data_IF_984286596384
#
_entry.id   IF_984286596384
#
_cell.length_a   1.000
_cell.length_b   1.000
_cell.length_c   1.000
_cell.angle_alpha   90.00
_cell.angle_beta   90.00
_cell.angle_gamma   90.00
#
_symmetry.space_group_name_H-M   'P 1'
#
loop_
_entity.id
_entity.type
_entity.pdbx_description
1 polymer ?
#
# COMPACT_ATOMS: atom_id res chain seq x y z
N UNK A 1 24.40 21.08 7.63
CA UNK A 1 23.25 20.37 7.56
C UNK A 1 22.57 18.91 9.19
N UNK A 2 21.60 19.34 9.64
CA UNK A 2 21.31 18.06 10.42
C UNK A 2 21.27 17.01 9.82
N UNK A 3 21.45 15.66 9.63
CA UNK A 3 21.22 14.34 8.92
C UNK A 3 19.89 13.80 9.41
N UNK A 4 20.11 13.65 10.52
CA UNK A 4 19.13 12.80 11.43
C UNK A 4 18.10 13.85 11.89
N UNK A 5 17.00 13.34 11.35
CA UNK A 5 15.75 13.97 11.76
C UNK A 5 14.93 13.86 12.59
N UNK A 6 14.86 12.31 13.01
CA UNK A 6 14.31 12.14 13.99
C UNK A 6 14.63 10.43 14.04
N UNK A 7 14.27 10.11 15.57
CA UNK A 7 14.48 8.65 15.86
C UNK A 7 13.16 8.01 16.90
N UNK A 8 12.61 6.83 16.05
CA UNK A 8 11.72 6.84 17.35
C UNK A 8 12.12 4.69 17.28
N UNK A 9 11.18 3.93 18.25
CA UNK A 9 11.41 3.05 18.55
C UNK A 9 12.65 2.38 17.85
N UNK A 10 12.84 1.51 17.03
CA UNK A 10 14.41 0.62 15.75
C UNK A 10 14.85 1.61 15.16
N UNK A 11 13.63 2.63 14.31
CA UNK A 11 14.21 3.43 13.12
C UNK A 11 14.95 5.15 13.59
N UNK A 12 15.64 4.92 12.51
CA UNK A 12 16.22 6.45 12.48
C UNK A 12 15.40 7.45 11.06
N UNK A 13 15.03 8.07 10.92
CA UNK A 13 14.74 8.88 9.54
C UNK A 13 16.05 9.55 9.69
N UNK A 14 16.72 10.01 8.32
CA UNK A 14 17.90 10.45 7.72
C UNK A 14 17.23 11.29 6.52
N UNK A 15 17.57 12.76 6.78
CA UNK A 15 17.81 13.25 5.79
C UNK A 15 18.75 13.77 4.49
N UNK A 16 18.69 13.43 3.18
CA UNK A 16 19.73 13.45 2.57
C UNK A 16 19.11 15.10 1.48
N UNK A 17 20.40 15.32 1.44
CA UNK A 17 20.48 16.19 0.21
C UNK A 17 20.80 15.64 -1.40
N UNK A 18 19.73 16.05 -2.32
CA UNK A 18 19.84 15.35 -3.32
C UNK A 18 20.83 16.74 -4.33
N UNK A 19 22.09 15.95 -4.25
CA UNK A 19 23.00 16.41 -5.12
C UNK A 19 22.73 16.65 -6.43
N UNK A 20 22.92 17.60 -7.03
CA UNK A 20 22.15 18.01 -8.68
C UNK A 20 20.84 18.20 -8.78
N UNK A 21 19.99 18.18 -7.71
CA UNK A 21 18.91 18.59 -8.51
C UNK A 21 18.58 20.37 -8.56
N UNK A 22 19.36 21.34 -8.04
CA UNK A 22 19.55 22.50 -8.53
C UNK A 22 19.94 22.99 -9.84
N UNK A 23 20.88 22.04 -10.42
CA UNK A 23 21.16 22.19 -11.73
C UNK A 23 20.11 21.57 -12.82
N UNK A 24 19.03 20.55 -12.33
CA UNK A 24 18.20 20.09 -13.35
C UNK A 24 17.53 21.51 -13.75
N UNK A 25 16.66 21.54 -15.35
CA UNK A 25 16.14 22.55 -15.77
C UNK A 25 14.94 22.24 -15.28
N UNK A 26 13.67 23.75 -15.23
CA UNK A 26 12.91 23.64 -14.97
C UNK A 26 11.49 22.37 -15.24
N UNK A 27 11.53 21.84 -16.36
CA UNK A 27 10.87 21.20 -17.21
C UNK A 27 11.23 19.71 -16.40
N UNK A 28 12.89 19.58 -16.25
CA UNK A 28 12.77 18.23 -15.36
C UNK A 28 12.22 18.00 -13.95
N UNK A 29 12.29 19.27 -13.43
CA UNK A 29 11.41 19.57 -11.54
C UNK A 29 9.81 19.32 -12.06
N UNK A 30 9.58 19.84 -13.21
CA UNK A 30 8.10 19.95 -12.95
C UNK A 30 7.14 18.70 -13.32
N UNK A 31 8.35 17.86 -14.37
CA UNK A 31 8.20 16.34 -14.46
C UNK A 31 8.42 15.33 -13.19
N UNK A 32 9.62 15.39 -12.47
CA UNK A 32 9.51 14.79 -11.06
C UNK A 32 8.37 15.59 -10.33
N UNK A 33 7.90 16.80 -10.18
CA UNK A 33 6.51 16.80 -9.29
C UNK A 33 5.71 16.32 -9.89
N UNK A 34 5.25 15.96 -11.21
CA UNK A 34 3.85 14.52 -11.51
C UNK A 34 3.90 13.56 -11.59
N UNK A 35 5.00 12.79 -11.41
CA UNK A 35 5.70 11.99 -10.91
C UNK A 35 5.70 11.81 -9.46
N UNK A 36 6.14 12.24 -8.78
CA UNK A 36 5.92 12.20 -7.48
C UNK A 36 4.09 12.28 -7.18
N UNK A 37 3.09 13.26 -7.54
CA UNK A 37 1.91 13.62 -7.40
C UNK A 37 1.32 12.42 -7.94
N UNK A 38 1.70 11.50 -8.64
CA UNK A 38 1.15 9.74 -9.51
C UNK A 38 1.15 8.86 -8.04
N UNK A 39 3.07 8.86 -7.67
CA UNK A 39 3.26 8.12 -6.12
C UNK A 39 2.10 8.12 -5.21
N UNK A 40 2.40 9.66 -4.79
CA UNK A 40 1.24 9.75 -3.69
C UNK A 40 -0.31 9.32 -3.70
N UNK A 41 -0.64 9.23 -5.08
CA UNK A 41 -2.49 8.84 -5.03
C UNK A 41 -2.50 7.39 -4.94
N UNK A 42 -1.33 6.32 -5.20
CA UNK A 42 -0.82 5.00 -4.97
C UNK A 42 -0.84 4.81 -3.57
N UNK A 43 -0.54 5.45 -2.39
CA UNK A 43 -0.04 4.91 -1.08
C UNK A 43 -0.92 4.56 -0.35
N UNK A 44 -2.13 4.57 -0.32
CA UNK A 44 -3.81 4.50 0.46
C UNK A 44 -3.78 2.60 -0.17
N UNK A 45 -3.09 2.63 -1.60
CA UNK A 45 -3.11 1.09 -2.40
C UNK A 45 -2.00 0.25 -1.39
N UNK A 46 -1.05 0.59 -1.53
CA UNK A 46 0.12 0.19 -0.66
C UNK A 46 -0.06 -0.70 0.87
N UNK A 47 -1.11 0.19 1.58
CA UNK A 47 -1.76 -0.18 2.75
C UNK A 47 -2.38 -0.81 2.68
N UNK A 48 -3.28 -1.04 1.94
CA UNK A 48 -4.80 -1.98 1.46
C UNK A 48 -3.67 -3.29 1.12
N UNK A 49 -2.92 -3.53 0.63
CA UNK A 49 -2.11 -4.76 0.24
C UNK A 49 -1.37 -5.84 0.83
N UNK A 50 -0.82 -4.56 2.01
CA UNK A 50 -0.24 -5.18 2.89
C UNK A 50 -0.42 -5.31 4.42
N UNK A 51 -2.29 -5.34 4.60
CA UNK A 51 -3.10 -6.24 5.26
C UNK A 51 -4.54 -5.31 4.83
N UNK A 52 -5.24 -6.02 4.83
CA UNK A 52 -7.08 -5.90 4.72
C UNK A 52 -7.23 -4.72 6.11
N UNK A 53 -6.70 -4.90 6.93
CA UNK A 53 -7.19 -3.65 8.31
C UNK A 53 -5.97 -2.20 8.09
N UNK A 54 -4.82 -2.55 7.36
CA UNK A 54 -4.10 -1.55 8.08
C UNK A 54 -4.58 -0.20 7.64
N UNK A 55 -5.14 0.03 6.46
CA UNK A 55 -5.78 1.35 5.99
C UNK A 55 -6.76 2.25 6.87
N UNK A 56 -7.50 1.32 7.51
CA UNK A 56 -8.66 1.60 8.64
C UNK A 56 -7.62 1.83 10.09
N UNK A 57 -6.88 1.28 10.41
CA UNK A 57 -5.96 0.89 11.48
C UNK A 57 -5.16 2.69 11.19
N UNK A 58 -4.57 2.90 10.00
CA UNK A 58 -3.49 3.86 9.98
C UNK A 58 -4.56 5.05 9.94
N UNK A 59 -5.95 4.99 9.55
CA UNK A 59 -6.79 6.36 9.81
C UNK A 59 -7.59 6.47 11.19
N UNK A 60 -7.78 5.46 11.89
CA UNK A 60 -8.25 5.23 13.21
C UNK A 60 -7.33 6.16 14.44
N UNK A 61 -6.06 5.52 14.29
CA UNK A 61 -4.79 6.30 14.88
C UNK A 61 -4.44 7.73 14.59
N UNK A 62 -4.55 8.41 13.15
CA UNK A 62 -4.51 9.03 12.62
C UNK A 62 -5.63 10.34 13.42
N UNK A 63 -6.54 9.89 13.38
CA UNK A 63 -8.16 10.49 14.25
C UNK A 63 -7.72 10.44 15.38
N UNK A 64 -7.37 9.42 16.06
CA UNK A 64 -6.88 9.35 17.72
C UNK A 64 -5.85 10.40 18.03
N UNK A 65 -4.48 10.46 17.67
CA UNK A 65 -3.51 11.34 17.57
C UNK A 65 -4.32 12.88 17.28
N UNK A 66 -5.24 13.01 15.91
CA UNK A 66 -5.57 14.55 15.66
C UNK A 66 -6.38 15.45 17.06
N UNK A 67 -7.39 14.63 17.34
CA UNK A 67 -8.69 14.68 18.09
C UNK A 67 -8.30 14.46 19.76
N UNK A 68 -7.31 13.70 20.23
CA UNK A 68 -7.55 13.93 21.55
C UNK A 68 -7.29 14.65 22.35
N UNK A 69 -7.86 14.97 23.14
CA UNK A 69 -8.11 16.01 24.13
C UNK A 69 -7.10 15.95 25.84
N UNK A 70 -6.76 14.77 26.03
CA UNK A 70 -5.88 14.79 27.21
C UNK A 70 -4.84 15.07 27.04
N UNK A 71 -3.52 14.70 28.39
CA UNK A 71 -2.28 15.06 28.13
C UNK A 71 -1.59 14.49 27.29
N UNK A 72 -1.23 14.90 26.25
CA UNK A 72 -0.15 14.36 25.39
C UNK A 72 1.11 14.17 25.84
N UNK A 73 1.46 14.47 27.36
CA UNK A 73 2.51 13.71 28.23
C UNK A 73 2.71 12.22 28.58
N UNK A 74 1.08 11.86 28.49
CA UNK A 74 0.66 10.61 28.86
C UNK A 74 1.13 9.60 28.26
N UNK A 75 1.97 8.87 28.95
CA UNK A 75 2.47 7.65 28.43
C UNK A 75 1.90 6.80 27.32
N UNK A 76 1.01 5.68 27.45
CA UNK A 76 0.12 5.90 26.79
C UNK A 76 0.02 6.42 25.41
N UNK A 77 -0.66 7.65 25.70
CA UNK A 77 -0.19 8.70 24.11
C UNK A 77 0.86 8.40 23.35
N UNK A 78 1.72 9.03 23.88
CA UNK A 78 3.07 8.84 23.64
C UNK A 78 3.75 7.24 22.87
N UNK A 79 3.38 6.34 23.43
CA UNK A 79 3.46 4.82 23.14
C UNK A 79 2.53 4.59 22.17
N UNK A 80 1.04 5.36 21.71
CA UNK A 80 0.26 5.00 20.44
C UNK A 80 0.60 5.86 19.29
N UNK A 81 1.41 7.57 19.67
CA UNK A 81 2.06 7.79 18.91
C UNK A 81 3.44 7.65 18.07
N UNK A 82 4.23 6.86 18.68
CA UNK A 82 5.40 5.84 18.43
C UNK A 82 5.04 4.65 17.27
N UNK A 83 3.82 4.18 17.87
CA UNK A 83 3.15 2.74 17.11
C UNK A 83 2.32 3.84 15.74
N UNK A 84 1.93 4.59 15.65
CA UNK A 84 1.30 5.44 14.79
C UNK A 84 2.28 5.67 13.68
N UNK A 85 3.83 6.02 13.75
CA UNK A 85 4.87 6.94 13.23
C UNK A 85 5.58 4.94 12.64
N UNK A 86 5.94 4.14 13.40
CA UNK A 86 6.14 2.74 12.76
C UNK A 86 4.59 1.77 11.74
N UNK A 87 3.42 2.17 12.17
CA UNK A 87 2.83 2.17 10.85
C UNK A 87 2.53 2.75 9.51
N UNK A 88 3.22 4.20 9.68
CA UNK A 88 3.46 4.81 8.81
C UNK A 88 4.57 4.66 7.87
N UNK A 89 5.85 4.22 8.36
CA UNK A 89 7.45 3.78 8.22
C UNK A 89 6.85 2.56 7.18
N UNK A 90 5.80 1.48 7.85
CA UNK A 90 6.03 0.07 7.06
C UNK A 90 4.74 -0.49 6.32
N UNK A 91 4.31 0.79 5.83
CA UNK A 91 2.69 0.75 5.41
C UNK A 91 1.47 -0.02 5.84
N UNK A 92 1.71 0.11 7.29
CA UNK A 92 0.63 -1.06 8.45
C UNK A 92 1.54 -1.48 9.33
N UNK A 93 0.56 -2.21 10.24
CA UNK A 93 1.12 -2.68 11.45
C UNK A 93 1.83 -4.26 11.44
N UNK A 94 3.01 -4.39 10.45
CA UNK A 94 3.77 -5.43 10.31
C UNK A 94 4.97 -4.87 9.98
N UNK A 95 6.14 -5.24 10.82
CA UNK A 95 7.38 -4.83 10.14
C UNK A 95 7.83 -5.02 8.98
N UNK A 96 8.73 -4.32 8.19
CA UNK A 96 8.92 -4.04 6.73
C UNK A 96 9.83 -5.09 6.27
N UNK A 97 10.60 -5.94 7.21
CA UNK A 97 11.22 -6.88 6.82
C UNK A 97 11.26 -8.10 7.27
N UNK A 98 10.88 -8.68 8.40
CA UNK A 98 10.58 -9.74 9.35
C UNK A 98 9.03 -10.72 8.99
N UNK A 99 8.08 -9.04 8.74
CA UNK A 99 6.98 -9.23 8.39
C UNK A 99 5.82 -9.25 9.53
N UNK A 100 6.49 -9.39 11.23
CA UNK A 100 6.10 -9.51 12.37
C UNK A 100 5.28 -8.33 12.68
N UNK A 101 3.89 -9.04 13.10
CA UNK A 101 3.22 -8.11 13.77
C UNK A 101 4.10 -6.86 14.84
N UNK A 102 2.77 -5.67 14.60
CA UNK A 102 4.03 -4.74 15.95
C UNK A 102 3.21 -4.80 17.39
N UNK A 103 3.47 -5.23 18.41
CA UNK A 103 3.24 -5.76 19.91
C UNK A 103 2.84 -3.83 19.58
N UNK A 104 1.72 -3.18 20.22
CA UNK A 104 1.18 -2.06 21.30
C UNK A 104 1.83 -1.85 22.41
N UNK A 105 2.37 -0.34 22.50
CA UNK A 105 2.68 -0.24 23.89
C UNK A 105 2.14 0.35 24.81
N UNK A 106 1.10 0.73 24.41
CA UNK A 106 -0.21 1.68 24.80
C UNK A 106 -1.01 0.66 25.23
N UNK A 107 -1.90 0.59 26.27
CA UNK A 107 -2.82 -0.58 27.11
C UNK A 107 -4.02 -0.28 26.21
N UNK A 108 -4.55 -1.54 25.92
CA UNK A 108 -6.24 -1.93 25.58
C UNK A 108 -7.58 -0.57 25.99
N UNK A 109 -7.12 -0.42 27.25
CA UNK A 109 -7.98 0.40 27.92
C UNK A 109 -7.76 1.69 27.30
N UNK A 110 -6.76 2.50 27.35
CA UNK A 110 -6.38 3.76 26.51
C UNK A 110 -6.82 3.77 25.24
N UNK A 111 -6.93 2.62 24.66
CA UNK A 111 -7.33 2.95 23.68
C UNK A 111 -8.26 2.80 22.92
N UNK A 112 -9.17 2.23 24.35
CA UNK A 112 -10.85 2.02 24.23
C UNK A 112 -11.11 3.41 24.41
N UNK A 113 -10.83 4.50 25.22
CA UNK A 113 -11.33 5.35 25.86
C UNK A 113 -10.90 6.82 24.53
N UNK A 114 -9.68 6.24 23.84
CA UNK A 114 -9.55 7.46 23.09
C UNK A 114 -10.50 7.05 21.66
N UNK A 115 -10.68 5.92 21.36
CA UNK A 115 -11.39 5.67 20.05
C UNK A 115 -12.62 5.93 20.64
N UNK A 116 -13.55 5.35 21.75
CA UNK A 116 -14.84 6.11 22.35
C UNK A 116 -15.67 7.46 22.46
N UNK A 117 -13.87 8.13 23.04
CA UNK A 117 -14.42 9.89 22.32
C UNK A 117 -14.85 10.16 21.41
N UNK A 118 -14.04 9.38 20.47
CA UNK A 118 -14.60 9.85 18.84
C UNK A 118 -15.93 9.97 18.15
N UNK A 119 -16.36 10.66 17.55
CA UNK A 119 -17.53 10.98 16.86
C UNK A 119 -17.23 10.16 15.20
N UNK A 120 -18.85 8.99 15.15
CA UNK A 120 -18.62 7.90 14.35
C UNK A 120 -18.32 8.74 12.92
N UNK A 121 -18.86 10.37 12.65
CA UNK A 121 -18.81 10.95 11.69
C UNK A 121 -17.25 11.54 11.17
N UNK A 122 -16.41 11.50 12.58
CA UNK A 122 -14.84 11.45 12.10
C UNK A 122 -13.90 9.78 11.48
N UNK A 123 -14.49 9.13 11.78
CA UNK A 123 -13.95 7.74 11.19
C UNK A 123 -14.65 7.61 9.72
N UNK A 124 -15.65 7.88 9.64
CA UNK A 124 -16.38 7.78 8.14
C UNK A 124 -17.42 7.09 8.21
N UNK A 125 -17.88 6.31 9.02
CA UNK A 125 -18.96 5.59 9.76
C UNK A 125 -20.61 5.97 9.74
N UNK A 126 -21.23 5.36 9.42
CA UNK A 126 -22.72 5.98 8.84
C UNK A 126 -23.25 5.87 10.89
N UNK A 127 -22.83 5.37 11.39
CA UNK A 127 -23.93 5.18 12.47
C UNK A 127 -22.69 4.66 13.99
N UNK A 128 -23.28 4.79 15.32
CA UNK A 128 -22.36 3.90 16.64
C UNK A 128 -22.78 3.01 16.40
N UNK A 129 -23.40 2.20 15.78
CA UNK A 129 -23.58 0.68 15.96
C UNK A 129 -21.95 0.09 14.72
N UNK A 130 -22.17 0.99 13.55
CA UNK A 130 -20.86 0.84 12.92
C UNK A 130 -19.66 0.74 13.66
N UNK A 131 -19.59 1.96 14.43
CA UNK A 131 -18.45 2.25 15.48
C UNK A 131 -17.99 1.37 16.26
N UNK A 132 -18.82 0.52 17.08
CA UNK A 132 -18.52 -0.12 17.72
C UNK A 132 -18.31 -1.31 16.72
N UNK A 133 -18.93 -1.91 15.73
CA UNK A 133 -18.29 -3.18 15.30
C UNK A 133 -16.87 -2.92 14.65
N UNK A 134 -16.54 -1.87 14.37
CA UNK A 134 -15.02 -1.21 13.58
C UNK A 134 -14.27 -1.72 15.04
N UNK A 135 -14.53 -1.06 16.37
CA UNK A 135 -13.93 -0.96 17.53
C UNK A 135 -13.49 -2.57 17.86
N UNK A 136 -14.59 -3.42 17.83
CA UNK A 136 -14.32 -5.13 18.08
C UNK A 136 -13.52 -5.75 16.85
N UNK A 137 -13.52 -5.30 16.08
CA UNK A 137 -12.83 -5.87 14.66
C UNK A 137 -11.35 -5.17 15.38
N UNK A 138 -11.01 -3.78 15.71
CA UNK A 138 -9.53 -3.20 15.66
C UNK A 138 -8.69 -3.79 17.18
N UNK A 139 -10.06 -3.97 17.81
CA UNK A 139 -8.95 -4.91 19.42
C UNK A 139 -8.70 -5.88 19.06
N UNK A 140 -9.42 -6.68 18.11
CA UNK A 140 -9.07 -8.22 17.38
C UNK A 140 -7.50 -8.01 17.18
N UNK A 141 -7.63 -7.29 16.10
CA UNK A 141 -6.41 -6.92 15.07
C UNK A 141 -5.09 -6.23 15.71
N UNK A 142 -5.61 -5.31 16.78
CA UNK A 142 -4.07 -4.69 16.87
C UNK A 142 -3.67 -5.46 18.29
N UNK A 143 -4.63 -6.19 19.23
CA UNK A 143 -4.43 -6.37 20.66
C UNK A 143 -3.97 -8.06 20.33
N UNK A 144 -4.34 -8.93 20.11
CA UNK A 144 -4.59 -10.45 20.02
C UNK A 144 -3.30 -10.90 19.13
N UNK A 145 -2.26 -11.56 19.47
CA UNK A 145 -1.24 -11.77 19.34
C UNK A 145 -0.86 -12.57 18.40
N UNK A 146 -2.27 -13.70 18.48
CA UNK A 146 -2.40 -14.87 17.43
C UNK A 146 -3.22 -14.83 16.26
N UNK A 147 -3.86 -13.22 16.12
CA UNK A 147 -4.47 -13.03 14.78
C UNK A 147 -3.77 -12.45 13.91
N UNK A 148 -3.64 -13.46 12.79
CA UNK A 148 -2.60 -12.64 11.94
C UNK A 148 -1.29 -12.21 12.36
N UNK A 149 -0.81 -12.97 12.69
CA UNK A 149 0.86 -12.60 13.67
C UNK A 149 1.73 -12.22 12.66
N UNK A 150 1.90 -12.49 11.37
CA UNK A 150 2.64 -12.42 10.54
C UNK A 150 1.53 -11.71 8.77
N UNK A 151 2.63 -10.44 8.74
CA UNK A 151 2.38 -9.98 7.22
C UNK A 151 2.00 -11.14 5.86
N UNK A 152 3.36 -11.91 6.09
CA UNK A 152 3.77 -13.20 5.21
C UNK A 152 4.13 -14.15 5.83
N UNK A 153 3.51 -15.31 6.19
CA UNK A 153 4.01 -16.28 6.55
C UNK A 153 4.41 -17.60 5.80
N UNK A 154 5.48 -17.44 6.15
CA UNK A 154 6.21 -18.98 4.82
C UNK A 154 6.99 -20.11 5.89
N UNK A 155 6.33 -20.53 7.01
CA UNK A 155 6.24 -21.34 8.11
C UNK A 155 6.40 -22.79 7.16
N UNK A 156 6.81 -24.00 7.58
CA UNK A 156 6.62 -25.07 6.77
C UNK A 156 5.20 -25.55 7.11
N UNK A 157 4.62 -26.16 6.17
CA UNK A 157 3.22 -26.71 6.74
C UNK A 157 2.09 -26.13 7.01
N UNK A 158 2.04 -25.20 6.86
CA UNK A 158 1.20 -23.84 6.84
C UNK A 158 0.28 -23.32 5.71
N UNK A 159 -0.56 -23.19 5.25
CA UNK A 159 -1.42 -22.79 4.34
C UNK A 159 -1.06 -20.79 3.89
N UNK A 160 -0.13 -20.96 3.18
CA UNK A 160 0.19 -19.23 2.73
C UNK A 160 -0.43 -18.55 2.99
N UNK A 161 -1.20 -18.56 2.24
CA UNK A 161 -2.59 -17.63 1.94
C UNK A 161 -3.67 -17.37 3.24
N UNK A 162 -3.72 -18.27 3.39
CA UNK A 162 -5.14 -18.19 5.10
C UNK A 162 -4.26 -17.44 5.63
N UNK A 163 -2.79 -17.94 6.09
CA UNK A 163 -1.95 -17.72 7.55
C UNK A 163 -1.55 -15.99 7.66
N UNK A 164 -1.06 -15.44 6.35
CA UNK A 164 -0.93 -14.07 5.50
C UNK A 164 -2.02 -13.68 6.01
N UNK A 165 -1.57 -11.91 6.47
CA UNK A 165 -2.42 -10.89 6.57
C UNK A 165 -2.32 -10.01 5.63
N UNK A 166 -1.19 -10.36 4.80
CA UNK A 166 -1.28 -9.47 3.16
C UNK A 166 -2.80 -9.70 2.85
N UNK A 167 -3.24 -8.56 1.45
CA UNK A 167 -4.67 -8.35 0.90
C UNK A 167 -4.82 -8.62 -0.49
N UNK A 168 -4.07 -9.60 -1.02
CA UNK A 168 -4.27 -10.17 -1.91
C UNK A 168 -5.18 -11.10 -2.93
N UNK A 169 -5.17 -11.94 -1.76
CA UNK A 169 -6.63 -13.15 -1.46
C UNK A 169 -7.81 -13.17 -0.22
N UNK A 170 -9.03 -13.81 -0.49
CA UNK A 170 -9.91 -13.31 0.34
C UNK A 170 -10.90 -14.50 0.13
N UNK A 171 -10.94 -15.31 1.30
CA UNK A 171 -11.50 -16.29 1.52
C UNK A 171 -11.59 -17.78 0.16
N UNK A 172 -9.92 -17.56 -0.05
CA UNK A 172 -9.54 -19.14 -0.33
C UNK A 172 -8.56 -19.40 -0.23
N UNK A 173 -7.91 -20.73 -0.11
CA UNK A 173 -6.63 -21.89 0.28
C UNK A 173 -5.61 -21.26 -1.00
N UNK A 174 -4.51 -22.10 -0.57
CA UNK A 174 -3.14 -21.74 -1.58
C UNK A 174 -3.32 -22.26 -2.46
N UNK A 175 -3.88 -24.03 -2.05
CA UNK A 175 -3.94 -25.00 -3.56
C UNK A 175 -4.95 -24.24 -4.40
N UNK A 176 -5.94 -23.53 -3.71
CA UNK A 176 -6.92 -23.65 -4.91
C UNK A 176 -6.37 -22.31 -5.90
N UNK A 177 -5.51 -21.25 -4.98
CA UNK A 177 -4.84 -20.35 -5.88
C UNK A 177 -3.93 -20.63 -6.70
N UNK A 178 -3.14 -21.95 -6.55
CA UNK A 178 -2.21 -22.46 -7.65
C UNK A 178 -3.28 -23.12 -8.83
N UNK A 179 -3.75 -23.78 -8.60
CA UNK A 179 -4.77 -24.42 -9.08
C UNK A 179 -5.01 -23.43 -10.25
N UNK A 180 -5.93 -22.28 -9.88
CA UNK A 180 -6.38 -21.35 -10.22
C UNK A 180 -5.26 -20.78 -11.38
N UNK A 181 -4.28 -20.39 -11.12
CA UNK A 181 -3.01 -19.98 -11.87
C UNK A 181 -2.23 -20.35 -12.47
N UNK A 182 -2.11 -22.18 -11.85
CA UNK A 182 -2.12 -22.99 -13.13
C UNK A 182 -2.35 -23.59 -13.97
N UNK A 183 -3.79 -23.32 -14.02
CA UNK A 183 -5.13 -23.29 -15.31
C UNK A 183 -4.73 -22.14 -16.26
N UNK A 184 -4.28 -21.26 -16.32
CA UNK A 184 -3.98 -19.96 -16.77
C UNK A 184 -2.70 -19.74 -17.86
N UNK A 185 -1.41 -21.27 -17.38
CA UNK A 185 -0.79 -21.09 -18.04
C UNK A 185 -0.61 -22.06 -19.50
N UNK A 186 0.26 -21.71 -20.10
CA UNK A 186 -0.02 -22.43 -21.41
C UNK A 186 1.40 -23.59 -21.67
N UNK A 187 1.27 -24.38 -21.98
CA UNK A 187 1.93 -25.49 -22.17
C UNK A 187 3.11 -25.25 -23.31
N UNK A 188 4.61 -25.04 -23.02
CA UNK A 188 5.31 -24.43 -23.57
C UNK A 188 5.67 -23.36 -23.99
N UNK A 189 4.90 -22.17 -23.23
CA UNK A 189 5.21 -21.21 -23.36
C UNK A 189 6.54 -20.61 -22.52
N UNK A 190 7.26 -20.14 -24.02
CA UNK A 190 8.78 -19.15 -23.18
C UNK A 190 8.78 -17.57 -23.07
N UNK A 191 7.53 -17.66 -22.35
CA UNK A 191 7.38 -16.07 -21.98
C UNK A 191 5.78 -16.17 -20.99
N UNK A 192 6.17 -16.82 -19.99
CA UNK A 192 4.83 -16.91 -19.10
C UNK A 192 3.84 -15.26 -18.58
N UNK A 193 3.13 -15.00 -18.66
CA UNK A 193 2.61 -13.91 -18.35
C UNK A 193 2.73 -13.61 -16.28
N UNK A 194 3.07 -12.98 -16.16
CA UNK A 194 3.08 -12.44 -14.47
C UNK A 194 1.70 -12.73 -14.11
N UNK A 195 0.58 -13.45 -13.62
CA UNK A 195 -0.76 -13.98 -13.32
C UNK A 195 -0.46 -13.37 -11.76
N UNK A 196 -1.13 -12.59 -11.35
CA UNK A 196 -1.63 -12.23 -10.34
C UNK A 196 -0.67 -10.84 -9.97
N UNK A 197 -0.24 -10.37 -10.39
CA UNK A 197 0.94 -9.02 -10.06
C UNK A 197 -0.27 -8.10 -10.13
N UNK A 198 -1.50 -7.68 -10.70
CA UNK A 198 -2.31 -6.57 -10.87
C UNK A 198 -3.65 -6.88 -10.07
N UNK A 199 -3.89 -8.06 -9.04
CA UNK A 199 -4.80 -8.15 -8.98
C UNK A 199 -5.22 -9.14 -7.81
N UNK A 200 -6.30 -9.04 -7.18
CA UNK A 200 -6.79 -9.68 -5.57
C UNK A 200 -7.70 -10.74 -6.18
N UNK A 201 -7.61 -11.96 -5.81
CA UNK A 201 -7.97 -13.11 -6.30
C UNK A 201 -8.92 -13.59 -4.89
N UNK A 202 -10.18 -13.93 -5.29
CA UNK A 202 -11.52 -13.91 -3.99
C UNK A 202 -11.93 -15.27 -4.66
N UNK A 203 -13.15 -15.28 -3.29
CA UNK A 203 -14.26 -16.44 -3.62
C UNK A 203 -15.13 -15.98 -3.22
N UNK A 204 -16.22 -15.83 -4.20
CA UNK A 204 -17.53 -15.00 -4.27
C UNK A 204 -18.88 -16.94 -4.51
N UNK A 205 -19.70 -17.21 -3.83
CA UNK A 205 -20.60 -17.90 -4.04
C UNK A 205 -19.86 -19.09 -4.20
N UNK A 206 -18.66 -19.57 -4.01
CA UNK A 206 -17.67 -21.06 -4.68
C UNK A 206 -16.99 -20.72 -5.70
N UNK A 207 -17.36 -20.12 -6.59
CA UNK A 207 -16.41 -19.51 -7.33
C UNK A 207 -15.07 -18.57 -7.22
N UNK A 208 -14.13 -18.79 -7.80
CA UNK A 208 -12.97 -18.30 -7.98
C UNK A 208 -12.84 -16.70 -8.82
N UNK A 209 -12.43 -15.74 -7.97
CA UNK A 209 -13.13 -14.63 -8.97
C UNK A 209 -11.68 -14.17 -9.09
N UNK A 210 -11.16 -13.42 -10.00
CA UNK A 210 -10.11 -12.02 -10.06
C UNK A 210 -10.37 -10.69 -10.21
N UNK A 211 -10.13 -9.99 -9.04
CA UNK A 211 -10.26 -8.51 -9.30
C UNK A 211 -9.04 -7.72 -9.67
N UNK A 212 -9.43 -7.13 -11.01
CA UNK A 212 -7.84 -6.45 -11.33
C UNK A 212 -8.19 -5.16 -10.98
N UNK A 213 -6.54 -5.12 -10.89
CA UNK A 213 -6.11 -3.49 -10.53
C UNK A 213 -6.29 -2.30 -12.03
N UNK A 214 -7.41 -1.52 -11.89
CA UNK A 214 -7.45 -1.02 -13.17
C UNK A 214 -8.19 0.26 -12.58
N UNK A 215 -8.34 1.25 -13.80
CA UNK A 215 -9.19 2.49 -13.72
C UNK A 215 -11.17 2.49 -13.39
N UNK A 216 -11.22 1.07 -13.66
CA UNK A 216 -12.98 1.10 -13.33
C UNK A 216 -12.80 -0.93 -12.53
N UNK A 217 -11.81 -0.91 -12.12
CA UNK A 217 -11.97 -1.74 -10.94
C UNK A 217 -11.61 -1.85 -9.91
N UNK A 218 -10.37 -2.83 -9.36
CA UNK A 218 -10.24 -2.51 -7.67
C UNK A 218 -8.90 -1.21 -7.50
N UNK A 219 -9.56 -0.64 -6.70
CA UNK A 219 -8.96 0.61 -6.52
C UNK A 219 -9.23 1.92 -7.69
N UNK A 220 -9.79 1.76 -8.53
CA UNK A 220 -10.13 2.68 -9.72
C UNK A 220 -9.92 3.85 -9.19
N UNK A 221 -10.43 4.48 -8.21
CA UNK A 221 -10.59 6.07 -7.99
C UNK A 221 -8.87 6.31 -7.89
N UNK A 222 -8.18 5.35 -6.88
CA UNK A 222 -6.52 5.85 -7.04
C UNK A 222 -5.87 6.24 -8.46
N UNK A 223 -6.46 4.87 -8.94
CA UNK A 223 -5.64 4.95 -10.32
C UNK A 223 -5.95 5.63 -11.50
N UNK A 224 -7.18 6.39 -11.00
CA UNK A 224 -8.12 7.55 -12.08
C UNK A 224 -7.03 8.68 -11.84
N UNK A 225 -6.46 8.85 -10.46
CA UNK A 225 -5.48 9.99 -10.15
C UNK A 225 -4.00 9.37 -10.41
N UNK A 226 -3.55 8.85 -10.28
CA UNK A 226 -2.43 7.87 -10.70
C UNK A 226 -2.28 8.15 -12.38
N UNK A 227 -3.16 7.95 -13.06
CA UNK A 227 -3.47 8.31 -14.86
C UNK A 227 -3.68 9.72 -14.70
N UNK A 228 -4.16 10.28 -13.99
CA UNK A 228 -4.22 11.73 -14.16
C UNK A 228 -2.95 12.97 -14.37
N UNK A 229 -2.18 12.16 -13.21
CA UNK A 229 -0.76 12.96 -12.84
C UNK A 229 -0.01 12.46 -13.74
N UNK A 230 0.32 11.06 -14.27
CA UNK A 230 0.88 10.64 -15.30
C UNK A 230 0.84 11.72 -16.65
N UNK A 231 -0.29 11.57 -17.24
CA UNK A 231 -0.79 12.47 -18.06
C UNK A 231 -0.09 13.40 -18.14
N UNK A 232 -0.21 14.22 -17.10
CA UNK A 232 0.83 15.43 -16.73
C UNK A 232 1.84 15.65 -17.20
N UNK A 233 2.32 14.05 -16.37
CA UNK A 233 4.35 14.14 -16.50
C UNK A 233 4.37 13.70 -17.73
N UNK A 234 3.85 13.25 -18.94
CA UNK A 234 3.89 13.00 -20.22
C UNK A 234 4.33 14.16 -20.77
N UNK A 235 3.76 15.07 -20.66
CA UNK A 235 3.76 16.37 -21.70
C UNK A 235 5.08 17.21 -20.63
N UNK A 236 6.09 16.94 -19.88
CA UNK A 236 7.36 17.14 -19.64
C UNK A 236 8.33 15.87 -19.46
N UNK A 237 7.89 14.80 -20.02
CA UNK A 237 9.18 13.67 -20.58
C UNK A 237 10.26 14.44 -21.51
N UNK A 238 11.39 13.76 -20.86
CA UNK A 238 12.97 14.54 -21.81
C UNK A 238 12.81 14.20 -23.40
N UNK A 239 12.59 13.16 -23.28
CA UNK A 239 12.78 12.23 -24.77
C UNK A 239 11.35 11.76 -25.45
N UNK A 240 10.76 11.15 -26.60
CA UNK A 240 10.25 10.65 -27.14
C UNK A 240 9.59 9.31 -26.40
N UNK A 241 10.98 8.42 -26.12
CA UNK A 241 10.81 7.54 -25.74
C UNK A 241 10.39 7.41 -24.44
N UNK A 242 10.61 8.04 -23.09
CA UNK A 242 9.69 8.24 -21.64
C UNK A 242 8.63 8.68 -22.01
N UNK A 243 8.20 9.96 -23.55
CA UNK A 243 6.70 9.90 -23.62
C UNK A 243 5.88 8.36 -23.87
N UNK A 244 6.80 7.75 -24.48
CA UNK A 244 5.84 6.83 -25.09
C UNK A 244 5.89 5.58 -23.69
N UNK A 245 6.70 5.38 -23.11
CA UNK A 245 7.19 4.47 -21.65
C UNK A 245 5.46 5.18 -20.65
N UNK A 246 5.50 6.42 -20.81
CA UNK A 246 4.16 6.81 -19.67
C UNK A 246 3.03 6.65 -20.47
N UNK A 247 2.67 6.54 -21.62
CA UNK A 247 1.80 6.53 -22.71
C UNK A 247 1.40 4.82 -22.54
N UNK A 248 2.33 3.99 -22.59
CA UNK A 248 2.06 2.45 -22.12
C UNK A 248 1.73 2.35 -20.51
N UNK A 249 2.01 3.19 -19.67
CA UNK A 249 1.53 2.92 -18.64
C UNK A 249 0.88 3.26 -18.12
N UNK A 250 0.00 4.46 -18.95
CA UNK A 250 -1.60 4.83 -18.47
C UNK A 250 -2.34 3.45 -19.10
N UNK A 251 -1.94 3.51 -20.41
CA UNK A 251 -2.79 2.30 -20.53
C UNK A 251 -3.06 0.98 -20.21
N UNK A 252 -1.98 0.45 -19.54
CA UNK A 252 -1.64 -0.59 -18.53
C UNK A 252 -2.85 -0.41 -17.87
N UNK A 253 -2.38 1.07 -16.86
CA UNK A 253 -4.02 1.40 -15.53
C UNK A 253 -5.05 1.17 -16.19
N UNK A 254 -5.40 1.60 -17.29
CA UNK A 254 -6.67 1.76 -17.71
C UNK A 254 -7.58 0.43 -18.13
N UNK A 255 -6.85 -0.35 -18.99
CA UNK A 255 -6.81 -1.80 -19.15
C UNK A 255 -7.06 -3.18 -17.86
N UNK A 256 -5.60 -2.72 -17.07
CA UNK A 256 -5.10 -4.11 -16.03
C UNK A 256 -4.95 -5.30 -16.95
N UNK A 257 -4.38 -4.75 -18.23
CA UNK A 257 -3.76 -6.38 -19.17
C UNK A 257 -2.30 -6.42 -19.10
N UNK A 258 -1.90 -7.67 -18.62
CA UNK A 258 -0.53 -7.85 -18.32
C UNK A 258 0.33 -7.35 -19.53
N UNK A 259 -0.02 -8.08 -21.01
CA UNK A 259 0.73 -8.19 -21.71
C UNK A 259 1.25 -6.31 -21.77
N UNK A 260 0.59 -6.00 -21.65
CA UNK A 260 0.77 -4.35 -22.13
C UNK A 260 1.93 -4.15 -20.69
N UNK A 261 1.99 -4.62 -19.51
CA UNK A 261 3.09 -4.04 -18.68
C UNK A 261 4.41 -4.92 -19.31
N UNK A 262 4.57 -5.62 -19.71
CA UNK A 262 5.31 -6.66 -20.11
C UNK A 262 6.09 -5.70 -21.49
N UNK A 263 5.39 -5.35 -22.19
CA UNK A 263 5.72 -4.45 -23.38
C UNK A 263 6.14 -3.28 -22.67
N UNK A 264 5.60 -2.37 -21.70
CA UNK A 264 6.04 -1.28 -20.72
C UNK A 264 7.47 -1.67 -20.30
N UNK A 265 7.37 -2.58 -19.45
CA UNK A 265 8.56 -3.33 -19.09
C UNK A 265 9.94 -3.19 -19.90
N UNK A 266 9.57 -3.54 -21.21
CA UNK A 266 10.65 -3.80 -21.94
C UNK A 266 11.29 -2.32 -22.74
N UNK A 267 9.79 -1.69 -22.60
CA UNK A 267 10.40 -0.25 -23.42
C UNK A 267 10.92 0.39 -22.47
N UNK A 268 10.84 0.71 -20.87
CA UNK A 268 11.24 0.87 -19.98
C UNK A 268 12.47 0.69 -19.71
N UNK A 269 13.08 -0.68 -20.05
CA UNK A 269 14.49 -1.03 -19.94
C UNK A 269 15.00 -0.56 -21.10
N UNK A 270 14.89 -0.23 -21.96
CA UNK A 270 15.49 0.49 -23.16
C UNK A 270 15.58 1.74 -23.12
N UNK A 271 15.58 2.28 -22.43
CA UNK A 271 15.20 4.02 -22.35
C UNK A 271 16.64 4.11 -21.36
N UNK A 272 17.77 4.78 -21.82
CA UNK A 272 18.80 4.65 -21.06
C UNK A 272 19.52 6.49 -20.82
N UNK A 273 18.43 7.51 -22.23
CA UNK A 273 18.93 9.01 -22.39
C UNK A 273 18.62 9.57 -21.33
N UNK A 274 17.56 9.65 -20.90
CA UNK A 274 16.87 10.56 -19.87
C UNK A 274 17.96 10.56 -18.70
N UNK A 275 17.55 11.64 -18.20
CA UNK A 275 18.21 11.97 -16.61
C UNK A 275 17.27 11.58 -15.50
N UNK A 276 16.51 11.84 -15.90
CA UNK A 276 15.03 11.03 -15.03
C UNK A 276 14.07 10.26 -14.97
N UNK A 277 14.75 9.15 -13.97
CA UNK A 277 14.00 7.72 -14.26
C UNK A 277 12.76 7.76 -12.99
N UNK A 278 11.94 6.44 -13.25
CA UNK A 278 11.23 6.18 -12.00
C UNK A 278 10.47 4.56 -12.22
N UNK A 279 10.34 4.37 -11.19
CA UNK A 279 9.69 3.01 -10.54
C UNK A 279 8.33 2.89 -10.83
N UNK A 280 7.74 2.04 -11.41
CA UNK A 280 6.88 1.98 -11.27
C UNK A 280 6.60 0.40 -10.32
N UNK A 281 5.54 0.21 -9.12
CA UNK A 281 5.05 -0.51 -8.31
C UNK A 281 4.03 -0.30 -7.27
N UNK A 282 3.13 -1.00 -7.17
CA UNK A 282 2.23 -1.00 -5.79
C UNK A 282 1.34 -2.42 -5.94
#
# INVERSE_FOLDING_TARGET
MKYIDEKFADIQILRYKLVGFEELSLRQKIYIYYLSKAVLSGRDITFDQFGKYNLRIRKVLECIYLNYDGSRDNQDFRALVIYLKRVWFSNGIYHHYNCDKFTPKFSKSFFCEAYDALPYELLGLSSDDAKQELRAELLKVIFDEDYLPKRVNKAEGVDLIRTSACNFYEDISQKEVEQFYGSLKADGETRPTSYGLNSKLIKINGEVTELVYKADGLYGEKICQIIHWLSKAKQYAENEQQEKIISMLIKYYQKGDLSLFDEYSIAWLKEHEGQIDFINGF
#
